data_IF_466572177928
#
_entry.id   IF_466572177928
#
_cell.length_a   1.000
_cell.length_b   1.000
_cell.length_c   1.000
_cell.angle_alpha   90.00
_cell.angle_beta   90.00
_cell.angle_gamma   90.00
#
_symmetry.space_group_name_H-M   'P 1'
#
loop_
_entity.id
_entity.type
_entity.pdbx_description
1 polymer ?
#
# COMPACT_ATOMS: atom_id res chain seq x y z
N UNK A 1 -57.87 -31.41 110.16
CA UNK A 1 -56.63 -30.55 110.44
C UNK A 1 -55.69 -31.69 110.51
N UNK A 2 -54.67 -31.46 109.72
CA UNK A 2 -53.68 -32.41 109.28
C UNK A 2 -52.19 -31.72 110.65
N UNK A 3 -51.64 -32.10 110.68
CA UNK A 3 -50.19 -31.89 111.86
C UNK A 3 -49.64 -30.50 110.90
N UNK A 4 -49.80 -30.61 109.42
CA UNK A 4 -48.73 -29.93 108.76
C UNK A 4 -49.32 -28.69 108.32
N UNK A 5 -50.68 -28.58 108.13
CA UNK A 5 -51.45 -27.37 107.62
C UNK A 5 -51.60 -26.49 109.28
N UNK A 6 -51.69 -27.14 110.19
CA UNK A 6 -51.90 -26.46 110.94
C UNK A 6 -50.53 -25.38 111.49
N UNK A 7 -48.85 -25.87 110.83
CA UNK A 7 -48.05 -25.15 111.41
C UNK A 7 -47.82 -23.86 109.42
N UNK A 8 -49.07 -24.47 108.79
CA UNK A 8 -48.71 -23.65 107.55
C UNK A 8 -49.68 -22.02 107.76
N UNK A 9 -50.53 -22.57 108.40
CA UNK A 9 -51.50 -21.50 108.41
C UNK A 9 -51.81 -21.19 110.10
N UNK A 10 -51.59 -20.58 110.66
CA UNK A 10 -51.86 -20.29 112.45
C UNK A 10 -53.06 -19.51 111.99
N UNK A 11 -53.53 -18.64 111.24
CA UNK A 11 -54.34 -18.05 110.84
C UNK A 11 -55.47 -19.53 110.90
N UNK A 12 -55.87 -20.15 109.63
CA UNK A 12 -57.49 -21.33 109.63
C UNK A 12 -57.20 -22.07 111.09
N UNK A 13 -56.17 -22.41 111.53
CA UNK A 13 -56.16 -22.97 112.82
C UNK A 13 -57.13 -22.06 113.70
N UNK A 14 -56.87 -20.70 114.31
CA UNK A 14 -57.67 -19.94 114.95
C UNK A 14 -58.56 -20.41 114.69
N UNK A 15 -59.41 -19.77 113.09
CA UNK A 15 -60.50 -19.69 113.49
C UNK A 15 -61.42 -20.55 113.36
N UNK A 16 -60.86 -22.09 113.13
CA UNK A 16 -61.75 -23.48 113.44
C UNK A 16 -61.84 -23.75 114.59
N UNK A 17 -61.09 -23.59 115.35
CA UNK A 17 -61.38 -23.59 116.97
C UNK A 17 -61.74 -23.03 117.99
N UNK A 18 -62.16 -21.08 116.90
CA UNK A 18 -62.71 -20.14 117.67
C UNK A 18 -64.27 -20.85 117.71
N UNK A 19 -64.32 -20.96 115.76
CA UNK A 19 -65.62 -21.18 115.75
C UNK A 19 -66.49 -22.78 116.72
N UNK A 20 -65.88 -23.77 117.05
CA UNK A 20 -66.01 -24.81 117.66
C UNK A 20 -66.79 -24.51 119.67
N UNK A 21 -65.28 -23.47 119.86
CA UNK A 21 -65.26 -23.36 121.10
C UNK A 21 -66.62 -22.15 121.35
N UNK A 22 -67.24 -21.15 120.43
CA UNK A 22 -68.03 -20.66 120.42
C UNK A 22 -69.20 -21.12 120.08
N UNK A 23 -69.66 -22.10 120.20
CA UNK A 23 -70.33 -23.17 119.59
C UNK A 23 -70.85 -23.64 121.29
N UNK A 24 -69.88 -24.20 122.05
CA UNK A 24 -70.18 -24.73 123.54
C UNK A 24 -70.33 -23.31 124.36
N UNK A 25 -69.93 -22.51 124.68
CA UNK A 25 -70.17 -21.08 125.05
C UNK A 25 -71.35 -20.04 125.18
N UNK A 26 -72.24 -20.50 123.60
CA UNK A 26 -73.36 -20.68 123.57
C UNK A 26 -74.16 -20.92 124.42
N UNK A 27 -74.34 -21.72 124.91
CA UNK A 27 -75.32 -22.79 125.50
C UNK A 27 -75.09 -22.07 126.79
N UNK A 28 -74.00 -21.49 127.63
CA UNK A 28 -73.39 -20.89 128.69
C UNK A 28 -73.61 -19.25 128.59
N UNK A 29 -74.03 -18.82 127.40
CA UNK A 29 -74.39 -17.46 127.07
C UNK A 29 -73.69 -16.40 127.63
N UNK A 30 -72.02 -17.67 126.81
CA UNK A 30 -70.66 -16.31 127.09
C UNK A 30 -70.04 -16.59 125.59
N UNK A 31 -69.62 -15.07 125.62
CA UNK A 31 -69.09 -14.64 124.11
C UNK A 31 -68.04 -14.33 123.71
N UNK A 32 -66.65 -14.86 123.51
CA UNK A 32 -65.47 -14.83 123.08
C UNK A 32 -65.28 -13.72 122.26
N UNK A 33 -64.32 -12.51 122.71
CA UNK A 33 -63.86 -11.63 121.87
C UNK A 33 -63.15 -11.21 121.40
N UNK A 34 -61.66 -11.94 122.06
CA UNK A 34 -60.27 -12.57 121.72
C UNK A 34 -59.60 -13.50 122.14
N UNK A 35 -59.27 -14.25 121.14
CA UNK A 35 -58.59 -15.82 121.77
C UNK A 35 -56.60 -15.04 121.01
N UNK A 36 -55.92 -15.30 121.69
CA UNK A 36 -54.87 -15.94 121.22
C UNK A 36 -53.89 -17.17 121.75
N UNK A 37 -53.60 -17.47 120.34
CA UNK A 37 -52.90 -19.53 120.70
C UNK A 37 -51.76 -18.80 120.89
N UNK A 38 -51.34 -19.67 122.16
CA UNK A 38 -50.03 -19.49 122.80
C UNK A 38 -49.44 -20.29 121.66
N UNK A 39 -47.52 -20.35 122.03
CA UNK A 39 -46.59 -21.04 121.50
C UNK A 39 -47.05 -22.76 121.57
N UNK A 40 -47.45 -23.44 120.56
CA UNK A 40 -46.94 -24.72 120.20
C UNK A 40 -45.87 -25.06 120.66
N UNK A 41 -45.83 -25.87 122.30
CA UNK A 41 -44.82 -26.30 122.56
C UNK A 41 -45.01 -27.94 122.93
N UNK A 42 -43.68 -28.63 122.57
CA UNK A 42 -44.67 -30.13 122.27
C UNK A 42 -44.46 -30.48 123.92
N UNK A 43 -44.98 -31.74 124.14
CA UNK A 43 -45.46 -32.47 125.89
C UNK A 43 -43.99 -32.73 126.07
N UNK A 44 -44.23 -33.09 127.10
CA UNK A 44 -42.22 -33.65 128.08
C UNK A 44 -42.54 -35.00 128.05
N UNK A 45 -41.52 -35.33 126.76
CA UNK A 45 -41.22 -36.83 126.24
C UNK A 45 -41.38 -37.04 124.96
N UNK A 46 -41.60 -35.98 123.89
CA UNK A 46 -42.07 -36.04 122.34
C UNK A 46 -41.29 -34.57 122.26
N UNK A 47 -40.51 -35.00 120.83
CA UNK A 47 -39.68 -33.82 120.10
C UNK A 47 -40.14 -33.42 118.71
N UNK A 48 -41.24 -34.14 118.30
CA UNK A 48 -41.99 -34.09 117.15
C UNK A 48 -41.64 -32.54 116.38
N UNK A 49 -41.67 -31.20 116.72
CA UNK A 49 -41.49 -30.54 116.51
C UNK A 49 -39.86 -29.83 116.26
N UNK A 50 -38.91 -30.30 117.05
CA UNK A 50 -37.60 -30.67 117.19
C UNK A 50 -37.10 -31.26 115.59
N UNK A 51 -37.86 -32.53 115.11
CA UNK A 51 -37.40 -33.48 114.32
C UNK A 51 -38.28 -32.79 113.17
N UNK A 52 -39.02 -32.14 113.20
CA UNK A 52 -39.91 -31.38 111.97
C UNK A 52 -39.11 -30.39 111.35
N UNK A 53 -38.42 -29.70 112.41
CA UNK A 53 -37.53 -28.25 111.85
C UNK A 53 -36.35 -28.38 111.42
N UNK A 54 -35.57 -30.04 112.29
CA UNK A 54 -34.14 -30.26 111.50
C UNK A 54 -34.51 -31.20 110.15
N UNK A 55 -35.83 -31.50 109.75
CA UNK A 55 -36.65 -32.53 108.39
C UNK A 55 -36.43 -30.86 107.38
N UNK A 56 -37.37 -30.00 107.76
CA UNK A 56 -37.53 -28.92 107.04
C UNK A 56 -36.06 -28.07 106.72
N UNK A 57 -34.97 -28.15 107.51
CA UNK A 57 -33.73 -27.25 107.26
C UNK A 57 -32.76 -28.20 106.40
N UNK A 58 -32.71 -29.37 106.77
CA UNK A 58 -32.57 -30.81 105.76
C UNK A 58 -33.06 -30.82 104.69
N UNK A 59 -34.33 -30.68 104.29
CA UNK A 59 -34.98 -30.78 103.20
C UNK A 59 -34.79 -29.19 102.26
N UNK A 60 -34.98 -28.12 102.74
CA UNK A 60 -33.93 -26.83 102.13
C UNK A 60 -32.56 -27.00 101.93
N UNK A 61 -31.84 -27.70 102.42
CA UNK A 61 -30.31 -27.67 102.43
C UNK A 61 -29.93 -28.42 101.59
N UNK A 62 -30.86 -29.61 101.41
CA UNK A 62 -30.65 -30.76 100.36
C UNK A 62 -31.46 -30.10 98.53
N UNK A 63 -32.43 -29.14 99.07
CA UNK A 63 -32.71 -28.61 97.45
C UNK A 63 -31.80 -27.62 97.41
N UNK A 64 -31.43 -26.81 98.18
CA UNK A 64 -30.35 -25.71 97.68
C UNK A 64 -28.75 -26.52 97.32
N UNK A 65 -28.20 -27.73 97.99
CA UNK A 65 -27.22 -28.36 97.27
C UNK A 65 -27.76 -29.04 95.80
N UNK A 66 -28.73 -29.17 95.47
CA UNK A 66 -29.31 -30.01 94.19
C UNK A 66 -29.43 -28.68 93.34
N UNK A 67 -29.69 -27.76 93.46
CA UNK A 67 -29.97 -26.10 92.85
C UNK A 67 -28.59 -26.14 92.55
N UNK A 68 -27.58 -25.75 93.35
CA UNK A 68 -26.37 -25.29 93.25
C UNK A 68 -25.70 -26.32 92.25
N UNK A 69 -25.95 -27.70 92.28
CA UNK A 69 -25.50 -28.49 91.31
C UNK A 69 -25.87 -28.61 89.75
N UNK A 70 -27.54 -28.30 90.11
CA UNK A 70 -27.66 -28.04 88.94
C UNK A 70 -27.23 -26.61 87.90
N UNK A 71 -27.22 -25.94 88.26
CA UNK A 71 -26.32 -24.64 88.46
C UNK A 71 -24.88 -24.56 87.69
N UNK A 72 -24.57 -25.79 88.65
CA UNK A 72 -22.45 -26.20 88.06
C UNK A 72 -22.56 -26.41 86.62
N UNK A 73 -23.50 -27.96 86.88
CA UNK A 73 -23.94 -28.29 85.16
C UNK A 73 -24.17 -27.51 84.25
N UNK A 74 -25.06 -26.79 84.62
CA UNK A 74 -26.15 -25.83 83.43
C UNK A 74 -24.60 -25.08 83.36
N UNK A 75 -23.99 -24.06 83.68
CA UNK A 75 -22.21 -23.25 83.50
C UNK A 75 -21.70 -24.24 82.72
N UNK A 76 -21.48 -25.41 83.23
CA UNK A 76 -20.36 -26.29 83.15
C UNK A 76 -20.78 -26.81 81.67
N UNK A 77 -22.28 -27.09 81.12
CA UNK A 77 -22.56 -27.23 79.57
C UNK A 77 -22.48 -26.30 78.98
N UNK A 78 -23.03 -24.76 79.29
CA UNK A 78 -22.99 -23.35 78.84
C UNK A 78 -21.51 -23.24 78.35
N UNK A 79 -20.43 -23.58 79.14
CA UNK A 79 -18.89 -23.40 78.43
C UNK A 79 -18.09 -24.62 77.75
N UNK A 80 -18.83 -25.77 77.64
CA UNK A 80 -18.75 -26.91 76.67
C UNK A 80 -19.37 -26.15 75.15
N UNK A 81 -20.33 -25.82 74.83
CA UNK A 81 -21.25 -25.93 74.56
C UNK A 81 -20.30 -24.68 73.49
N UNK A 82 -19.84 -23.09 74.41
CA UNK A 82 -19.62 -22.01 73.68
C UNK A 82 -17.88 -22.64 73.08
N UNK A 83 -17.12 -23.49 74.01
CA UNK A 83 -15.84 -23.85 73.32
C UNK A 83 -16.32 -24.88 72.07
N UNK A 84 -17.12 -25.65 71.87
CA UNK A 84 -17.71 -26.15 70.39
C UNK A 84 -17.60 -25.52 69.35
N UNK A 85 -18.65 -24.46 69.74
CA UNK A 85 -19.12 -23.21 68.63
C UNK A 85 -17.76 -22.30 68.35
N UNK A 86 -16.97 -21.62 69.65
CA UNK A 86 -15.37 -21.52 69.31
C UNK A 86 -14.66 -22.83 68.21
N UNK A 87 -14.51 -23.56 68.37
CA UNK A 87 -13.40 -24.38 67.81
C UNK A 87 -14.31 -24.61 66.32
N UNK A 88 -15.30 -24.71 65.94
CA UNK A 88 -15.88 -24.82 64.71
C UNK A 88 -15.67 -23.59 63.89
N UNK A 89 -15.82 -22.51 64.65
CA UNK A 89 -15.69 -20.76 64.46
C UNK A 89 -14.26 -21.05 63.50
N UNK A 90 -13.74 -21.41 64.15
CA UNK A 90 -11.67 -21.55 64.23
C UNK A 90 -11.58 -22.37 63.29
N UNK A 91 -12.21 -23.51 63.22
CA UNK A 91 -11.69 -24.64 61.73
C UNK A 91 -12.73 -24.05 60.24
N UNK A 92 -13.69 -23.73 60.72
CA UNK A 92 -14.38 -22.73 59.51
C UNK A 92 -13.46 -21.41 58.45
N UNK A 93 -13.00 -20.63 59.86
CA UNK A 93 -12.03 -19.24 59.35
C UNK A 93 -10.75 -20.17 58.80
N UNK A 94 -10.42 -21.24 59.30
CA UNK A 94 -8.88 -22.01 59.16
C UNK A 94 -8.95 -22.38 57.48
N UNK A 95 -10.21 -23.25 57.39
CA UNK A 95 -10.82 -23.73 56.22
C UNK A 95 -11.04 -22.24 55.10
N UNK A 96 -11.69 -21.44 55.65
CA UNK A 96 -11.68 -20.16 54.32
C UNK A 96 -10.40 -19.23 54.14
N UNK A 97 -9.68 -19.54 55.07
CA UNK A 97 -8.56 -18.86 55.06
C UNK A 97 -7.52 -19.35 54.20
N UNK A 98 -7.37 -21.21 53.93
CA UNK A 98 -6.72 -21.76 53.27
C UNK A 98 -6.96 -21.54 51.82
N UNK A 99 -8.56 -21.29 51.50
CA UNK A 99 -9.38 -21.38 50.61
C UNK A 99 -8.84 -19.78 49.55
N UNK A 100 -9.02 -18.87 50.56
CA UNK A 100 -8.09 -17.72 49.91
C UNK A 100 -7.20 -17.66 49.63
N UNK A 101 -6.52 -18.15 50.17
CA UNK A 101 -5.05 -18.19 50.43
C UNK A 101 -4.81 -18.91 48.58
N UNK A 102 -5.06 -20.01 48.54
CA UNK A 102 -5.23 -20.71 46.88
C UNK A 102 -6.06 -20.44 45.77
N UNK A 103 -6.91 -19.47 46.36
CA UNK A 103 -7.79 -18.54 44.90
C UNK A 103 -6.51 -17.63 44.64
N UNK A 104 -5.81 -16.95 46.08
CA UNK A 104 -4.99 -15.68 45.57
C UNK A 104 -3.69 -16.59 44.80
N UNK A 105 -3.14 -17.52 44.92
CA UNK A 105 -1.78 -18.25 44.59
C UNK A 105 -2.15 -18.12 43.21
N UNK A 106 -3.25 -19.06 43.18
CA UNK A 106 -3.99 -19.66 41.85
C UNK A 106 -4.32 -18.43 40.49
N UNK A 107 -4.62 -17.30 41.17
CA UNK A 107 -5.02 -16.53 40.28
C UNK A 107 -3.54 -15.68 40.03
N UNK A 108 -2.67 -15.53 41.00
CA UNK A 108 -1.32 -14.76 40.81
C UNK A 108 -0.92 -15.42 39.73
N UNK A 109 -0.37 -16.94 39.59
CA UNK A 109 -0.41 -17.73 38.98
C UNK A 109 -0.58 -17.63 37.20
N UNK A 110 -2.52 -17.84 37.45
CA UNK A 110 -2.93 -17.19 36.23
C UNK A 110 -2.57 -16.09 35.61
N UNK A 111 -2.52 -14.72 36.23
CA UNK A 111 -1.95 -13.54 35.60
C UNK A 111 -0.68 -13.77 35.13
N UNK A 112 0.32 -13.89 36.02
CA UNK A 112 1.83 -13.97 35.18
C UNK A 112 1.91 -14.84 34.06
N UNK A 113 1.07 -15.94 33.88
CA UNK A 113 0.93 -16.78 32.93
C UNK A 113 0.46 -16.42 31.98
N UNK A 114 -0.86 -15.59 32.13
CA UNK A 114 -1.33 -14.87 30.88
C UNK A 114 -0.43 -13.55 30.21
N UNK A 115 0.47 -12.74 31.24
CA UNK A 115 1.09 -12.18 30.74
C UNK A 115 2.21 -12.02 30.07
N UNK A 116 2.95 -13.75 30.79
CA UNK A 116 3.92 -14.02 29.62
C UNK A 116 3.54 -14.59 27.98
N UNK A 117 2.37 -15.03 28.09
CA UNK A 117 1.67 -15.35 27.13
C UNK A 117 1.79 -14.17 26.16
N UNK A 118 1.23 -13.03 26.17
CA UNK A 118 1.02 -11.81 25.47
C UNK A 118 2.19 -11.34 25.36
N UNK A 119 3.32 -11.35 26.62
CA UNK A 119 4.76 -10.89 26.01
C UNK A 119 5.17 -11.73 24.88
N UNK A 120 5.09 -13.03 25.19
CA UNK A 120 5.84 -13.82 23.29
C UNK A 120 5.05 -13.76 22.61
N UNK A 121 3.64 -13.91 22.72
CA UNK A 121 2.73 -13.19 21.48
C UNK A 121 2.90 -12.15 20.42
N UNK A 122 3.47 -11.10 21.44
CA UNK A 122 3.76 -9.34 21.15
C UNK A 122 4.94 -9.69 20.50
N UNK A 123 6.20 -10.09 21.49
CA UNK A 123 7.34 -10.35 20.56
C UNK A 123 7.50 -11.39 19.17
N UNK A 124 6.63 -12.33 19.23
CA UNK A 124 6.88 -12.78 17.72
C UNK A 124 6.06 -12.42 16.79
N UNK A 125 4.83 -11.48 17.21
CA UNK A 125 4.51 -10.22 16.32
C UNK A 125 5.45 -9.54 15.75
N UNK A 126 6.43 -9.07 16.58
CA UNK A 126 7.35 -7.68 16.48
C UNK A 126 8.46 -8.27 15.67
N UNK A 127 8.95 -9.48 15.94
CA UNK A 127 9.82 -10.27 15.03
C UNK A 127 9.41 -10.56 13.66
N UNK A 128 8.26 -11.31 13.40
CA UNK A 128 7.49 -10.88 12.20
C UNK A 128 7.59 -9.67 11.36
N UNK A 129 6.86 -8.71 12.14
CA UNK A 129 7.22 -7.17 11.63
C UNK A 129 7.99 -6.80 11.16
N UNK A 130 9.59 -6.85 11.74
CA UNK A 130 10.62 -6.20 11.76
C UNK A 130 11.36 -7.32 10.58
N UNK A 131 11.21 -8.71 10.14
CA UNK A 131 11.11 -9.40 9.08
C UNK A 131 10.90 -8.88 8.08
N UNK A 132 9.45 -8.93 7.78
CA UNK A 132 8.57 -8.39 6.40
C UNK A 132 8.96 -6.67 6.23
N UNK A 133 9.12 -6.05 7.10
CA UNK A 133 9.82 -4.52 6.95
C UNK A 133 11.11 -4.40 6.44
N UNK A 134 12.46 -5.48 6.67
CA UNK A 134 12.98 -6.26 6.57
C UNK A 134 13.38 -6.82 4.74
N UNK A 135 12.31 -7.52 4.23
CA UNK A 135 12.01 -8.17 3.31
C UNK A 135 11.51 -6.88 2.12
N UNK A 136 10.72 -6.15 2.93
CA UNK A 136 10.03 -4.99 1.82
C UNK A 136 11.62 -4.09 1.75
N UNK A 137 12.21 -3.98 2.69
CA UNK A 137 13.12 -2.54 2.02
C UNK A 137 13.84 -3.20 1.12
N UNK A 138 14.91 -4.57 1.49
CA UNK A 138 15.54 -4.81 0.25
C UNK A 138 14.85 -5.45 -0.78
N UNK A 139 13.62 -5.54 -1.26
CA UNK A 139 13.06 -5.24 -2.57
C UNK A 139 12.66 -4.26 -3.05
N UNK A 140 12.38 -3.30 -2.18
CA UNK A 140 12.32 -1.54 -2.39
C UNK A 140 13.63 -0.93 -3.19
N UNK A 141 15.01 -0.71 -2.50
CA UNK A 141 15.93 -1.12 -2.52
C UNK A 141 16.35 -1.94 -3.88
N UNK A 142 16.32 -2.71 -4.03
CA UNK A 142 16.35 -3.41 -5.49
C UNK A 142 15.81 -3.12 -6.53
N UNK A 143 14.94 -2.63 -6.52
CA UNK A 143 13.75 -2.43 -7.24
C UNK A 143 14.32 -1.02 -7.94
N UNK A 144 14.52 0.16 -6.91
CA UNK A 144 15.46 1.42 -7.15
C UNK A 144 16.69 0.73 -7.95
N UNK A 145 17.65 -0.17 -7.51
CA UNK A 145 18.70 -0.20 -7.94
C UNK A 145 18.23 -0.36 -9.52
N UNK A 146 17.49 -1.12 -9.83
CA UNK A 146 16.98 -2.29 -11.17
C UNK A 146 16.61 -0.64 -12.04
N UNK A 147 15.45 0.35 -11.24
CA UNK A 147 14.89 1.60 -12.19
C UNK A 147 16.29 2.34 -12.48
N UNK A 148 17.13 2.71 -11.39
CA UNK A 148 17.96 3.90 -11.94
C UNK A 148 19.05 3.15 -12.74
N UNK A 149 19.09 1.83 -12.93
CA UNK A 149 19.93 1.35 -14.16
C UNK A 149 19.01 1.14 -15.72
N UNK A 150 17.50 0.89 -15.48
CA UNK A 150 17.16 1.07 -16.55
C UNK A 150 16.78 2.57 -17.05
N UNK A 151 17.00 3.49 -16.12
CA UNK A 151 16.38 5.06 -16.60
C UNK A 151 18.47 5.09 -16.82
N UNK A 152 19.30 5.25 -16.41
CA UNK A 152 20.59 5.15 -16.84
C UNK A 152 20.61 4.72 -18.41
N UNK A 153 20.45 3.45 -18.85
CA UNK A 153 20.07 2.90 -20.04
C UNK A 153 19.37 3.63 -21.06
N UNK A 154 18.32 4.04 -20.38
CA UNK A 154 16.93 4.91 -21.66
C UNK A 154 17.80 5.92 -21.60
N UNK A 155 18.17 6.51 -20.92
CA UNK A 155 19.25 8.06 -21.23
C UNK A 155 20.32 8.17 -22.14
N UNK A 156 20.94 7.20 -22.02
CA UNK A 156 21.81 6.42 -23.04
C UNK A 156 21.41 6.07 -24.51
N UNK A 157 20.65 5.86 -24.62
CA UNK A 157 19.92 5.39 -26.03
C UNK A 157 19.32 6.87 -26.45
N UNK A 158 18.64 7.29 -25.33
CA UNK A 158 18.20 8.78 -25.91
C UNK A 158 18.91 9.62 -26.51
N UNK A 159 20.36 9.70 -25.88
CA UNK A 159 21.49 10.80 -25.93
C UNK A 159 21.76 10.13 -27.24
N UNK A 160 22.17 8.98 -27.78
CA UNK A 160 22.84 8.19 -28.92
C UNK A 160 21.89 8.55 -29.81
N UNK A 161 20.39 8.42 -29.54
CA UNK A 161 19.48 8.84 -30.56
C UNK A 161 19.45 10.42 -31.20
N UNK A 162 19.41 11.11 -30.31
CA UNK A 162 19.77 12.58 -30.52
C UNK A 162 20.57 13.01 -30.87
N UNK A 163 22.09 12.65 -30.77
CA UNK A 163 22.91 12.81 -31.24
C UNK A 163 22.86 11.80 -33.45
N UNK A 164 22.55 10.69 -33.18
CA UNK A 164 22.28 10.54 -35.06
C UNK A 164 21.44 11.11 -35.54
N UNK A 165 20.28 11.93 -34.83
CA UNK A 165 19.08 12.77 -35.78
C UNK A 165 20.50 13.85 -35.93
N UNK A 166 20.97 14.66 -34.79
CA UNK A 166 21.60 16.03 -34.83
C UNK A 166 22.77 15.63 -35.70
N UNK A 167 23.36 14.69 -36.04
CA UNK A 167 24.81 14.53 -37.69
C UNK A 167 23.50 14.07 -38.63
N UNK A 168 22.66 13.44 -38.57
CA UNK A 168 21.94 13.79 -40.19
C UNK A 168 21.19 14.66 -40.45
N UNK A 169 20.97 15.37 -39.52
CA UNK A 169 20.19 16.91 -39.81
C UNK A 169 21.13 17.63 -40.13
N UNK A 170 22.17 17.88 -39.62
CA UNK A 170 23.84 18.38 -40.05
C UNK A 170 23.98 18.29 -41.78
N UNK A 171 24.55 16.90 -41.83
CA UNK A 171 24.66 16.47 -42.70
C UNK A 171 23.70 17.07 -44.44
N UNK A 172 22.25 16.65 -43.64
CA UNK A 172 21.24 17.03 -44.84
C UNK A 172 21.58 18.34 -45.12
N UNK A 173 21.57 19.40 -43.83
CA UNK A 173 21.61 20.66 -43.78
C UNK A 173 22.43 21.23 -44.83
N UNK A 174 24.14 20.39 -44.58
CA UNK A 174 25.16 20.88 -45.43
C UNK A 174 25.27 20.35 -46.89
N UNK A 175 24.69 18.89 -47.29
CA UNK A 175 24.15 18.75 -48.30
C UNK A 175 23.07 19.97 -49.54
N UNK A 176 22.06 20.39 -48.80
CA UNK A 176 21.65 21.37 -49.16
C UNK A 176 21.45 22.85 -48.94
N UNK A 177 22.86 23.19 -48.52
CA UNK A 177 23.59 24.41 -48.49
C UNK A 177 24.43 23.73 -49.66
N UNK A 178 25.32 23.56 -50.03
CA UNK A 178 26.03 22.56 -51.41
C UNK A 178 25.45 22.81 -52.38
N UNK A 179 24.33 22.31 -52.54
CA UNK A 179 23.42 22.49 -53.70
C UNK A 179 23.08 23.86 -54.43
N UNK A 180 22.65 24.39 -53.15
CA UNK A 180 22.49 25.83 -52.98
C UNK A 180 23.51 26.91 -53.43
N UNK A 181 24.34 26.58 -53.09
CA UNK A 181 25.98 27.84 -53.61
C UNK A 181 26.34 26.84 -55.14
N UNK A 182 26.09 25.50 -55.04
CA UNK A 182 26.18 25.31 -56.86
C UNK A 182 25.23 25.75 -58.15
N UNK A 183 23.82 25.51 -57.18
CA UNK A 183 23.22 26.70 -58.09
C UNK A 183 23.05 27.85 -58.22
N UNK A 184 23.69 28.35 -57.52
CA UNK A 184 23.79 30.02 -57.25
C UNK A 184 25.07 30.24 -58.42
N UNK A 185 25.75 29.42 -58.12
CA UNK A 185 27.06 30.19 -59.13
C UNK A 185 27.05 29.27 -60.32
N UNK A 186 26.31 28.69 -61.14
CA UNK A 186 26.00 28.34 -62.16
C UNK A 186 24.82 29.28 -62.72
N UNK A 187 23.79 29.97 -62.00
CA UNK A 187 23.02 30.97 -62.29
C UNK A 187 23.99 32.46 -62.31
N UNK A 188 24.96 32.07 -61.49
CA UNK A 188 26.00 33.85 -61.63
C UNK A 188 27.17 33.62 -62.90
N UNK A 189 27.24 32.19 -63.26
CA UNK A 189 28.08 31.55 -64.16
C UNK A 189 27.53 31.79 -65.69
N UNK A 190 26.40 31.40 -65.96
CA UNK A 190 25.23 31.98 -66.65
C UNK A 190 24.69 33.35 -67.41
N UNK A 191 24.52 34.17 -66.10
CA UNK A 191 24.27 35.52 -66.18
C UNK A 191 25.56 36.17 -66.53
N UNK A 192 26.56 36.51 -66.43
CA UNK A 192 28.02 36.54 -66.52
C UNK A 192 28.01 36.22 -68.25
N UNK A 193 27.90 34.85 -68.55
CA UNK A 193 28.03 34.25 -70.03
C UNK A 193 26.87 35.44 -70.95
N UNK A 194 25.74 35.74 -70.34
CA UNK A 194 25.02 36.42 -71.14
C UNK A 194 25.05 37.70 -71.19
N UNK A 195 25.59 38.63 -69.86
CA UNK A 195 26.41 39.36 -70.08
C UNK A 195 26.82 39.71 -71.10
N UNK A 196 27.76 39.17 -71.03
CA UNK A 196 29.17 39.04 -72.16
C UNK A 196 28.98 38.85 -73.00
N UNK A 197 27.53 37.87 -74.11
CA UNK A 197 27.21 37.89 -75.21
C UNK A 197 26.90 39.35 -75.44
N UNK A 198 25.94 40.15 -74.87
CA UNK A 198 24.97 41.17 -74.61
C UNK A 198 25.78 42.22 -75.25
N UNK A 199 26.87 42.26 -74.36
CA UNK A 199 28.32 43.18 -73.92
C UNK A 199 28.77 43.13 -75.68
N UNK A 200 29.34 42.25 -76.01
CA UNK A 200 29.59 41.85 -77.19
C UNK A 200 28.88 42.20 -78.71
N UNK A 201 27.61 41.69 -78.66
CA UNK A 201 26.28 42.10 -79.61
C UNK A 201 25.86 43.76 -79.66
N UNK A 202 26.24 44.01 -78.22
CA UNK A 202 26.40 45.55 -78.88
C UNK A 202 27.60 46.49 -78.92
N UNK A 203 28.94 45.80 -78.85
CA UNK A 203 30.13 46.51 -79.00
C UNK A 203 29.80 45.70 -81.14
N UNK A 204 29.78 45.09 -81.55
CA UNK A 204 29.35 44.65 -82.66
C UNK A 204 28.01 45.34 -83.83
N UNK A 205 27.20 45.80 -82.63
CA UNK A 205 25.89 46.86 -83.29
C UNK A 205 26.58 48.09 -83.51
N UNK A 206 27.23 48.62 -82.73
CA UNK A 206 27.90 49.83 -82.39
C UNK A 206 28.81 50.00 -83.55
N UNK A 207 29.71 48.59 -83.73
CA UNK A 207 30.29 48.76 -84.53
C UNK A 207 30.18 48.81 -86.36
N UNK A 208 29.01 48.53 -86.65
CA UNK A 208 28.71 47.95 -87.58
C UNK A 208 27.78 49.44 -87.87
N UNK A 209 27.11 49.72 -86.83
CA UNK A 209 26.55 51.15 -86.98
C UNK A 209 27.74 52.85 -87.30
N UNK A 210 28.47 52.69 -86.97
CA UNK A 210 29.96 53.67 -86.55
C UNK A 210 30.21 53.42 -88.08
N UNK A 211 31.02 52.11 -88.69
CA UNK A 211 31.14 51.89 -90.30
C UNK A 211 29.47 52.35 -91.29
N UNK A 212 28.43 52.08 -91.14
CA UNK A 212 27.33 52.71 -91.64
C UNK A 212 27.21 54.31 -91.58
N UNK A 213 27.36 54.46 -90.35
CA UNK A 213 27.58 56.39 -90.70
C UNK A 213 28.77 56.88 -91.16
N UNK A 214 29.47 56.00 -91.04
CA UNK A 214 31.60 56.66 -92.10
C UNK A 214 31.33 56.50 -93.29
N UNK A 215 30.41 55.41 -94.17
CA UNK A 215 30.20 55.13 -95.80
C UNK A 215 29.24 55.90 -95.58
N UNK A 216 28.39 56.67 -95.33
CA UNK A 216 27.14 57.98 -95.48
C UNK A 216 26.20 57.12 -95.36
N UNK A 217 25.71 56.23 -94.65
CA UNK A 217 24.20 55.55 -95.00
C UNK A 217 23.95 54.34 -96.36
N UNK A 218 25.52 54.17 -97.30
CA UNK A 218 25.34 53.53 -97.97
C UNK A 218 25.41 52.15 -98.17
N UNK A 219 24.50 51.00 -97.60
CA UNK A 219 24.42 49.67 -97.32
C UNK A 219 25.13 48.79 -97.81
N UNK A 220 25.30 49.17 -99.51
CA UNK A 220 25.72 48.27 -100.13
C UNK A 220 27.36 48.05 -100.46
N UNK A 221 27.68 49.57 -100.00
CA UNK A 221 29.31 49.40 -99.37
C UNK A 221 29.68 48.80 -98.43
N UNK A 222 28.81 48.52 -97.50
CA UNK A 222 28.87 48.39 -95.98
C UNK A 222 29.27 46.53 -96.16
N UNK A 223 28.14 45.86 -97.02
CA UNK A 223 27.78 44.44 -97.16
C UNK A 223 29.43 44.07 -97.57
N UNK A 224 29.45 44.88 -98.78
CA UNK A 224 30.78 43.73 -99.54
C UNK A 224 31.90 44.18 -99.27
N UNK A 225 32.41 45.51 -98.52
CA UNK A 225 33.33 45.52 -96.89
C UNK A 225 33.39 44.83 -95.69
N UNK A 226 32.46 44.32 -95.42
CA UNK A 226 31.72 43.04 -94.80
C UNK A 226 32.36 41.61 -94.87
N UNK A 227 31.78 41.36 -96.61
CA UNK A 227 31.95 40.53 -96.96
C UNK A 227 33.60 40.19 -97.37
N UNK A 228 34.24 41.27 -97.85
CA UNK A 228 35.84 40.86 -97.84
C UNK A 228 36.14 40.45 -96.61
N UNK A 229 36.18 41.46 -95.92
CA UNK A 229 36.63 41.53 -94.42
C UNK A 229 36.87 40.21 -93.75
N UNK A 230 35.05 39.80 -93.21
CA UNK A 230 35.27 38.56 -93.06
C UNK A 230 35.93 37.40 -94.15
N UNK A 231 36.38 37.21 -95.13
CA UNK A 231 36.58 36.52 -95.98
C UNK A 231 35.54 35.68 -96.61
N UNK A 232 34.56 36.03 -96.97
CA UNK A 232 33.43 35.12 -97.14
C UNK A 232 33.33 34.55 -98.75
N UNK A 233 34.28 35.15 -99.18
CA UNK A 233 34.44 34.77 -100.97
C UNK A 233 35.45 33.81 -100.88
N UNK A 234 36.49 33.98 -100.07
CA UNK A 234 37.26 32.60 -99.76
C UNK A 234 36.99 31.75 -99.52
N UNK A 235 35.52 31.52 -98.45
CA UNK A 235 35.14 30.87 -98.13
C UNK A 235 33.82 30.06 -99.08
N UNK A 236 33.05 30.84 -99.80
CA UNK A 236 32.35 30.61 -100.79
C UNK A 236 32.82 29.89 -102.30
N UNK A 237 33.86 29.75 -101.80
CA UNK A 237 34.88 29.47 -103.42
C UNK A 237 35.36 28.59 -102.68
N UNK A 238 36.18 27.80 -101.57
CA UNK A 238 36.10 26.50 -101.22
C UNK A 238 34.51 25.41 -101.15
N UNK A 239 33.55 26.12 -100.54
CA UNK A 239 32.47 25.17 -100.60
C UNK A 239 32.51 25.11 -101.82
N UNK A 240 32.18 25.99 -102.76
CA UNK A 240 31.71 25.25 -104.18
C UNK A 240 32.80 24.71 -104.44
N UNK A 241 34.02 24.56 -104.67
CA UNK A 241 35.19 23.71 -105.06
C UNK A 241 34.88 22.29 -104.28
N UNK A 242 34.33 22.03 -103.15
CA UNK A 242 34.03 21.18 -102.40
C UNK A 242 32.91 20.19 -102.83
N UNK A 243 31.71 21.55 -103.27
CA UNK A 243 30.57 20.87 -103.75
C UNK A 243 30.84 20.28 -105.10
N UNK A 244 31.48 21.10 -105.96
CA UNK A 244 31.94 20.34 -107.27
C UNK A 244 32.78 19.22 -107.33
N UNK A 245 33.49 18.94 -106.30
CA UNK A 245 34.51 17.84 -105.87
C UNK A 245 33.39 16.23 -105.75
N UNK A 246 32.39 16.68 -104.86
CA UNK A 246 31.61 15.75 -104.64
C UNK A 246 30.75 15.51 -105.65
N UNK A 247 30.51 16.04 -106.78
CA UNK A 247 29.76 15.28 -107.52
C UNK A 247 31.07 15.24 -108.68
N UNK A 248 30.97 13.64 -109.16
CA UNK A 248 31.40 12.88 -109.69
C UNK A 248 30.78 13.08 -111.12
N UNK A 249 30.95 13.97 -112.02
CA UNK A 249 30.10 13.40 -112.84
C UNK A 249 30.86 12.69 -114.29
N UNK A 250 30.38 11.41 -114.29
CA UNK A 250 30.38 10.19 -115.36
C UNK A 250 30.21 10.94 -116.82
N UNK A 251 31.51 11.53 -117.10
CA UNK A 251 31.34 11.74 -118.90
C UNK A 251 31.48 10.61 -119.55
N UNK A 252 30.56 10.35 -120.27
CA UNK A 252 30.77 9.59 -121.17
C UNK A 252 31.49 10.15 -122.71
N UNK A 253 33.09 9.86 -122.78
CA UNK A 253 33.36 10.78 -124.44
C UNK A 253 33.84 8.95 -125.04
N UNK A 254 32.85 9.10 -126.48
CA UNK A 254 32.67 8.14 -127.48
C UNK A 254 34.19 8.31 -128.27
N UNK A 255 34.98 7.67 -128.36
CA UNK A 255 35.67 7.55 -129.81
C UNK A 255 36.26 6.04 -130.30
N UNK A 256 36.60 6.18 -131.49
CA UNK A 256 36.51 4.61 -132.17
C UNK A 256 37.92 4.69 -133.16
N UNK A 257 38.67 3.27 -131.93
CA UNK A 257 39.94 3.02 -132.86
C UNK A 257 40.38 1.67 -132.03
N UNK A 258 40.16 0.56 -132.66
CA UNK A 258 41.09 -0.65 -132.73
C UNK A 258 42.56 -0.89 -131.32
N UNK A 259 42.36 -1.67 -130.88
CA UNK A 259 43.34 -2.57 -129.63
C UNK A 259 42.98 -3.42 -129.25
N UNK A 260 42.61 -4.39 -129.29
CA UNK A 260 42.14 -6.01 -128.26
C UNK A 260 42.84 -5.56 -127.14
N UNK A 261 41.87 -5.76 -125.99
CA UNK A 261 42.42 -6.04 -124.36
C UNK A 261 42.23 -7.56 -124.32
N UNK A 262 42.50 -7.92 -123.20
CA UNK A 262 42.01 -9.06 -122.25
C UNK A 262 42.67 -8.57 -121.07
N UNK A 263 42.02 -8.09 -120.36
CA UNK A 263 41.75 -7.75 -118.54
C UNK A 263 40.55 -8.08 -118.11
N UNK A 264 39.79 -9.32 -118.04
CA UNK A 264 38.61 -9.99 -117.69
C UNK A 264 38.32 -9.57 -116.13
N UNK A 265 37.48 -9.39 -115.35
CA UNK A 265 37.19 -9.43 -114.26
C UNK A 265 36.54 -8.53 -113.10
N UNK A 266 35.78 -7.94 -113.36
CA UNK A 266 34.54 -7.42 -113.14
C UNK A 266 33.66 -8.36 -112.11
N UNK A 267 33.58 -7.94 -110.67
CA UNK A 267 32.09 -7.67 -110.22
C UNK A 267 30.95 -9.16 -110.67
N UNK A 268 30.39 -9.77 -109.43
CA UNK A 268 29.08 -9.33 -108.81
C UNK A 268 28.63 -10.11 -107.24
N UNK A 269 28.13 -9.62 -106.51
CA UNK A 269 26.79 -10.11 -106.36
C UNK A 269 26.87 -11.63 -104.42
N UNK A 270 26.53 -11.58 -103.74
CA UNK A 270 25.79 -10.61 -103.22
C UNK A 270 24.51 -11.94 -102.41
N UNK A 271 23.83 -11.28 -101.46
CA UNK A 271 22.83 -11.68 -100.49
C UNK A 271 23.07 -12.28 -98.98
N UNK A 272 22.24 -12.06 -98.01
CA UNK A 272 21.12 -11.54 -97.86
C UNK A 272 20.93 -11.36 -96.30
N UNK A 273 20.48 -9.94 -95.59
CA UNK A 273 19.41 -9.79 -94.85
C UNK A 273 18.85 -10.55 -93.87
N UNK A 274 18.71 -9.29 -92.72
CA UNK A 274 17.37 -9.05 -91.91
C UNK A 274 17.56 -8.06 -90.79
N UNK A 275 16.41 -7.26 -91.09
CA UNK A 275 15.66 -6.32 -90.49
C UNK A 275 15.25 -6.62 -89.51
N UNK A 276 15.15 -6.02 -88.03
CA UNK A 276 14.19 -6.24 -87.02
C UNK A 276 14.77 -5.40 -86.29
N UNK A 277 14.37 -4.01 -85.39
CA UNK A 277 13.18 -3.60 -85.26
C UNK A 277 13.02 -2.11 -84.33
N UNK A 278 13.29 -1.48 -84.73
CA UNK A 278 13.00 0.30 -83.65
C UNK A 278 11.69 0.26 -83.62
N UNK A 279 11.19 -0.20 -82.16
CA UNK A 279 10.70 0.64 -81.52
C UNK A 279 11.18 0.65 -80.08
N UNK A 280 11.04 2.18 -79.83
CA UNK A 280 11.46 3.19 -78.36
C UNK A 280 10.31 2.88 -77.44
N UNK A 281 10.32 3.07 -76.24
CA UNK A 281 9.71 3.93 -75.34
C UNK A 281 8.31 3.74 -74.76
N UNK A 282 8.32 3.89 -73.59
CA UNK A 282 7.15 3.61 -72.48
C UNK A 282 7.09 2.18 -72.32
N UNK A 283 7.55 1.99 -70.88
CA UNK A 283 6.29 1.26 -69.92
C UNK A 283 6.13 1.87 -68.36
N UNK A 284 5.40 2.07 -68.03
CA UNK A 284 5.02 2.51 -66.72
C UNK A 284 4.03 1.37 -65.55
N UNK A 285 5.45 1.79 -64.40
CA UNK A 285 4.75 0.96 -63.59
C UNK A 285 5.42 1.13 -62.23
#
# INVERSE_FOLDING_TARGET
MTMEEIFKGTKSFKEQVFEKVQLELNQFGLIIYNANVKQLVDVRGHEYFSYLGQKTQQEAANQAKVDAKVAEVEAAKAVAIREAELQMEVEQKNASRQTEKLKAENLSKAIVDYEMKVQEANWELYKKQKAAEAMLYEQEKAAEGRRATAEAAFYGRQKEAEASLYAKTREAEAAFYGRQKEAEAELYAKTREAEGLVALAKAQSTYVSSLLGALGGNYNALRDYLMITNGMYRDIAKINAEGIRGLQPKLSVWTNGSGGGEGEGGLDGGAMKEVAGFTGCCRRC
#
